data_IF_860409450206
#
_entry.id   IF_860409450206
#
_cell.length_a   1.000
_cell.length_b   1.000
_cell.length_c   1.000
_cell.angle_alpha   90.00
_cell.angle_beta   90.00
_cell.angle_gamma   90.00
#
_symmetry.space_group_name_H-M   'P 1'
#
loop_
_entity.id
_entity.type
_entity.pdbx_description
1 polymer ?
#
# COMPACT_ATOMS: atom_id res chain seq x y z
N UNK A 1 28.64 -7.11 8.17
CA UNK A 1 26.50 -7.26 8.62
C UNK A 1 25.95 -8.48 8.08
N UNK A 2 25.25 -9.18 9.67
CA UNK A 2 25.29 -10.66 9.20
C UNK A 2 23.80 -10.43 8.96
N UNK A 3 23.53 -11.46 7.87
CA UNK A 3 22.01 -11.77 6.95
C UNK A 3 20.73 -11.59 7.92
N UNK A 4 21.32 -12.43 9.42
CA UNK A 4 19.90 -12.48 9.94
C UNK A 4 19.48 -11.03 10.33
N UNK A 5 20.43 -9.73 10.67
CA UNK A 5 20.13 -8.07 10.50
C UNK A 5 19.61 -7.67 9.31
N UNK A 6 19.24 -8.00 8.22
CA UNK A 6 18.59 -7.95 6.93
C UNK A 6 17.49 -8.41 6.96
N UNK A 7 16.95 -9.74 7.42
CA UNK A 7 15.08 -9.93 6.95
C UNK A 7 15.09 -9.52 8.05
N UNK A 8 15.17 -9.05 9.48
CA UNK A 8 14.62 -8.51 10.06
C UNK A 8 13.96 -7.16 10.10
N UNK A 9 14.77 -6.57 9.03
CA UNK A 9 14.91 -5.07 8.40
C UNK A 9 13.60 -5.07 7.16
N UNK A 10 13.30 -6.14 6.21
CA UNK A 10 13.00 -6.53 5.59
C UNK A 10 11.18 -6.95 6.17
N UNK A 11 11.51 -7.83 7.48
CA UNK A 11 9.88 -7.99 7.82
C UNK A 11 9.37 -6.99 8.54
N UNK A 12 10.17 -5.90 9.09
CA UNK A 12 10.04 -4.56 9.75
C UNK A 12 9.08 -3.43 9.05
N UNK A 13 9.56 -3.47 7.44
CA UNK A 13 9.26 -3.00 5.98
C UNK A 13 7.97 -3.39 5.77
N UNK A 14 7.76 -4.74 5.34
CA UNK A 14 6.50 -5.46 4.73
C UNK A 14 5.25 -5.43 5.84
N UNK A 15 5.82 -5.08 7.68
CA UNK A 15 4.53 -4.63 8.10
C UNK A 15 3.71 -3.46 8.22
N UNK A 16 4.62 -2.23 7.60
CA UNK A 16 4.14 -1.07 7.49
C UNK A 16 3.20 -0.62 6.77
N UNK A 17 1.90 0.28 7.33
CA UNK A 17 0.79 0.13 7.03
C UNK A 17 0.30 1.68 7.43
N UNK A 18 -0.59 2.25 6.53
CA UNK A 18 -1.04 3.86 6.23
C UNK A 18 -2.26 3.87 5.96
N UNK A 19 -2.78 4.67 6.92
CA UNK A 19 -4.39 4.79 7.09
C UNK A 19 -4.73 6.14 7.14
N UNK A 20 -5.82 6.61 6.37
CA UNK A 20 -6.52 7.63 5.77
C UNK A 20 -7.72 7.84 5.94
N UNK A 21 -9.20 9.05 6.20
CA UNK A 21 -10.16 8.80 5.92
C UNK A 21 -9.87 10.00 4.50
N UNK A 22 -10.35 9.68 3.19
CA UNK A 22 -10.64 10.78 2.00
C UNK A 22 -12.15 10.69 1.84
N UNK A 23 -12.54 11.98 1.82
CA UNK A 23 -14.21 11.90 0.99
C UNK A 23 -15.17 11.38 1.63
N UNK A 24 -15.26 10.77 3.28
CA UNK A 24 -15.97 9.92 3.83
C UNK A 24 -15.59 8.91 3.79
N UNK A 25 -14.63 8.06 2.87
CA UNK A 25 -14.00 6.62 2.70
C UNK A 25 -12.31 6.48 3.57
N UNK A 26 -12.45 5.43 4.13
CA UNK A 26 -11.13 5.41 4.59
C UNK A 26 -10.21 4.74 3.77
N UNK A 27 -9.27 4.66 4.30
CA UNK A 27 -8.12 3.93 3.09
C UNK A 27 -7.03 3.43 3.70
N UNK A 28 -6.50 2.29 3.45
CA UNK A 28 -5.82 1.25 3.86
C UNK A 28 -4.60 0.80 3.33
N UNK A 29 -3.24 1.57 3.22
CA UNK A 29 -2.17 0.82 2.43
C UNK A 29 -1.26 0.37 3.23
N UNK A 30 -0.47 -1.10 2.76
CA UNK A 30 0.18 -1.34 3.33
C UNK A 30 1.30 -2.01 2.29
N UNK A 31 2.11 -2.22 2.49
CA UNK A 31 3.66 -3.04 1.74
C UNK A 31 2.92 -4.73 1.34
N UNK A 32 2.90 -5.06 0.24
CA UNK A 32 2.35 -6.56 -0.50
C UNK A 32 3.72 -7.06 -0.28
N UNK A 33 3.27 -8.39 0.25
CA UNK A 33 4.49 -9.88 0.53
C UNK A 33 4.58 -10.06 -0.68
N UNK A 34 4.02 -9.43 -1.71
CA UNK A 34 4.59 -9.79 -3.29
C UNK A 34 6.04 -9.07 -3.85
N UNK A 35 6.36 -8.29 -3.18
CA UNK A 35 7.32 -6.96 -3.16
C UNK A 35 8.45 -7.73 -3.37
N UNK A 36 9.78 -7.69 -4.43
CA UNK A 36 10.66 -8.77 -4.77
C UNK A 36 12.11 -7.39 -4.57
N UNK A 37 12.57 -8.06 -3.41
CA UNK A 37 14.26 -7.57 -2.95
C UNK A 37 15.06 -8.21 -4.17
N UNK A 38 14.78 -8.13 -5.07
CA UNK A 38 16.04 -8.84 -5.93
C UNK A 38 16.75 -8.34 -7.19
N UNK A 39 17.53 -7.85 -6.72
CA UNK A 39 18.55 -6.49 -7.79
C UNK A 39 18.11 -5.35 -7.67
N UNK A 40 19.21 -4.53 -7.61
CA UNK A 40 19.10 -2.50 -7.07
C UNK A 40 18.42 -2.21 -8.49
N UNK A 41 18.09 -2.90 -9.44
CA UNK A 41 17.58 -1.87 -10.90
C UNK A 41 16.00 -1.95 -10.67
N UNK A 42 15.13 -2.91 -9.95
CA UNK A 42 13.71 -3.16 -10.53
C UNK A 42 13.14 -2.34 -9.17
N UNK A 43 11.82 -2.28 -9.57
CA UNK A 43 10.64 -1.82 -8.89
C UNK A 43 10.38 -2.33 -7.40
N UNK A 44 10.79 -2.47 -6.53
CA UNK A 44 10.82 -3.55 -5.38
C UNK A 44 9.71 -3.50 -4.51
N UNK A 45 9.12 -2.57 -4.19
CA UNK A 45 7.63 -2.36 -3.31
C UNK A 45 6.23 -2.47 -4.03
N UNK A 46 5.25 -2.98 -4.41
CA UNK A 46 4.01 -3.31 -4.36
C UNK A 46 3.25 -2.54 -3.39
N UNK A 47 1.92 -1.48 -3.42
CA UNK A 47 1.03 -1.57 -2.09
C UNK A 47 -0.07 -2.15 -2.46
N UNK A 48 -0.58 -2.85 -1.49
CA UNK A 48 -2.19 -3.58 -1.30
C UNK A 48 -2.49 -2.47 -0.55
N UNK A 49 -3.57 -2.06 -1.69
CA UNK A 49 -4.18 -0.65 -1.43
C UNK A 49 -6.08 -1.50 -1.17
N UNK A 50 -6.45 -0.96 0.21
CA UNK A 50 -7.82 -1.43 0.24
C UNK A 50 -8.56 -0.02 0.51
N UNK A 51 -9.97 0.00 0.04
CA UNK A 51 -10.63 1.62 0.32
C UNK A 51 -11.77 0.87 1.03
N UNK A 52 -12.35 1.78 2.08
CA UNK A 52 -13.62 1.11 2.28
C UNK A 52 -14.83 2.52 2.76
N UNK A 53 -15.54 2.01 1.77
CA UNK A 53 -17.24 2.90 2.03
C UNK A 53 -17.63 2.86 2.84
N UNK A 54 -18.58 3.81 3.54
CA UNK A 54 -19.66 3.46 5.04
C UNK A 54 -20.98 4.13 3.92
N UNK A 55 -21.73 2.94 3.71
CA UNK A 55 -23.07 2.93 3.28
C UNK A 55 -23.82 2.85 4.17
N UNK A 56 -25.03 3.60 4.00
CA UNK A 56 -26.22 3.49 4.72
C UNK A 56 -26.91 2.22 5.92
N UNK A 57 -26.47 1.46 5.04
CA UNK A 57 -26.87 0.10 5.58
C UNK A 57 -25.01 -0.88 5.35
N UNK A 58 -24.17 -0.86 6.42
CA UNK A 58 -22.64 -1.69 6.84
C UNK A 58 -21.88 -0.61 6.16
N UNK A 59 -20.98 -1.63 5.06
CA UNK A 59 -19.70 -0.91 4.34
C UNK A 59 -18.93 -1.92 3.42
N UNK A 60 -18.65 -1.13 2.77
CA UNK A 60 -18.25 -1.77 1.24
C UNK A 60 -16.92 -1.85 1.38
N UNK A 61 -15.60 -2.91 1.24
CA UNK A 61 -14.16 -3.30 1.23
C UNK A 61 -14.36 -3.06 -0.39
N UNK A 62 -13.31 -2.56 -1.31
CA UNK A 62 -12.65 -2.79 -2.16
C UNK A 62 -11.11 -2.54 -2.28
N UNK A 63 -11.06 -3.39 -2.70
CA UNK A 63 -9.17 -3.67 -3.18
C UNK A 63 -9.07 -2.66 -4.54
N UNK A 64 -8.24 -1.72 -4.52
CA UNK A 64 -7.76 -1.06 -5.34
C UNK A 64 -6.70 -1.45 -6.53
N UNK A 65 -6.71 -2.10 -7.74
CA UNK A 65 -6.00 -2.83 -8.41
C UNK A 65 -4.74 -2.08 -8.83
N UNK A 66 -3.20 -2.48 -9.03
CA UNK A 66 -2.12 -1.26 -9.08
C UNK A 66 -1.16 -2.17 -9.89
N UNK A 67 -0.46 -1.60 -11.03
CA UNK A 67 0.76 -2.24 -11.41
C UNK A 67 1.77 -1.70 -11.01
N UNK A 68 1.46 -0.35 -10.62
CA UNK A 68 2.71 0.47 -9.77
C UNK A 68 3.18 0.02 -8.36
N UNK A 69 4.51 -0.30 -8.90
CA UNK A 69 6.06 -0.51 -7.61
C UNK A 69 6.36 0.91 -7.48
N UNK A 70 7.42 0.69 -6.24
CA UNK A 70 8.34 1.93 -5.98
C UNK A 70 9.48 1.11 -5.58
N UNK A 71 10.64 2.18 -5.48
CA UNK A 71 12.03 1.81 -4.78
C UNK A 71 12.35 2.10 -3.39
N UNK A 72 11.20 2.72 -2.46
CA UNK A 72 11.36 2.69 -1.30
C UNK A 72 9.96 2.63 -0.55
N UNK A 73 10.16 1.86 0.85
CA UNK A 73 8.37 1.48 1.66
C UNK A 73 7.97 2.92 1.24
N UNK A 74 8.40 3.88 2.13
CA UNK A 74 7.58 5.45 2.17
C UNK A 74 7.08 6.08 1.25
N UNK A 75 7.78 5.87 -0.15
CA UNK A 75 7.40 6.21 -1.71
C UNK A 75 6.09 5.56 -1.83
N UNK A 76 6.48 3.79 -1.59
CA UNK A 76 5.04 2.93 -1.70
C UNK A 76 3.64 3.01 -0.88
N UNK A 77 4.25 3.51 0.20
CA UNK A 77 2.75 4.03 0.99
C UNK A 77 2.11 5.36 0.63
N UNK A 78 3.15 6.14 0.17
CA UNK A 78 2.79 7.73 0.21
C UNK A 78 1.93 7.44 -1.70
N UNK A 79 2.65 6.72 -1.97
CA UNK A 79 1.84 6.45 -3.95
C UNK A 79 0.98 6.05 -4.22
N UNK A 80 0.52 4.77 -2.79
CA UNK A 80 -0.38 3.79 -2.83
C UNK A 80 -2.08 4.76 -2.45
N UNK A 81 -1.42 6.16 -1.24
CA UNK A 81 -2.36 6.71 -1.02
C UNK A 81 -2.90 7.47 -1.99
N UNK A 82 -1.73 8.04 -2.70
CA UNK A 82 -2.44 9.15 -3.94
C UNK A 82 -3.22 8.13 -4.81
N UNK A 83 -2.66 6.76 -5.49
CA UNK A 83 -3.54 6.17 -6.02
C UNK A 83 -5.25 5.72 -5.49
N UNK A 84 -5.18 5.32 -4.08
CA UNK A 84 -6.46 5.20 -3.24
C UNK A 84 -7.44 6.70 -3.83
N UNK A 85 -6.70 7.78 -3.45
CA UNK A 85 -7.57 9.33 -3.61
C UNK A 85 -8.49 9.24 -5.33
N UNK A 86 -6.91 8.85 -6.20
CA UNK A 86 -7.47 8.69 -7.63
C UNK A 86 -8.71 8.03 -7.91
N UNK A 87 -8.75 7.06 -7.27
CA UNK A 87 -10.09 6.10 -7.35
C UNK A 87 -10.77 6.46 -6.40
N UNK A 88 -11.43 6.99 -5.51
CA UNK A 88 -12.31 7.46 -4.76
C UNK A 88 -12.48 8.28 -5.47
N UNK A 89 -12.15 9.37 -6.41
CA UNK A 89 -12.30 10.76 -7.13
C UNK A 89 -12.76 10.39 -8.40
N UNK A 90 -12.56 9.25 -8.93
CA UNK A 90 -13.05 8.84 -10.11
C UNK A 90 -14.99 7.79 -9.60
N UNK A 91 -14.72 7.56 -8.58
CA UNK A 91 -15.86 7.13 -8.49
C UNK A 91 -17.15 8.46 -7.38
N UNK A 92 -16.87 9.17 -7.47
CA UNK A 92 -17.62 10.16 -6.48
C UNK A 92 -17.87 11.37 -7.77
#
# INVERSE_FOLDING_TARGET
MSTTQYLAAVDQTIMESRREVYKGWKILVEISGASRYEDASMCMYAPRIVVTEQLSIGFRELDVATEHCFMTPAQCLQGGMMIARDFIDRRG
#
